data_IF_099612313937
#
_entry.id   IF_099612313937
#
_cell.length_a   1.000
_cell.length_b   1.000
_cell.length_c   1.000
_cell.angle_alpha   90.00
_cell.angle_beta   90.00
_cell.angle_gamma   90.00
#
_symmetry.space_group_name_H-M   'P 1'
#
loop_
_entity.id
_entity.type
_entity.pdbx_description
1 polymer ?
#
# COMPACT_ATOMS: atom_id res chain seq x y z
N UNK A 1 -28.48 -4.72 0.10
CA UNK A 1 -27.21 -3.50 -0.54
C UNK A 1 -25.73 -4.16 -0.44
N UNK A 2 -24.97 -4.74 -0.73
CA UNK A 2 -24.19 -5.61 -0.57
C UNK A 2 -22.78 -4.15 -0.12
N UNK A 3 -22.54 -4.16 1.33
CA UNK A 3 -21.66 -3.21 1.51
C UNK A 3 -19.76 -3.72 1.03
N UNK A 4 -18.96 -2.41 0.75
CA UNK A 4 -17.57 -3.12 0.65
C UNK A 4 -16.37 -1.89 1.38
N UNK A 5 -15.79 -2.72 1.83
CA UNK A 5 -14.60 -2.17 2.44
C UNK A 5 -13.66 -2.81 1.89
N UNK A 6 -12.83 -0.98 1.26
CA UNK A 6 -11.29 -1.07 0.66
C UNK A 6 -10.41 -0.53 1.44
N UNK A 7 -9.65 -1.11 1.56
CA UNK A 7 -8.61 -0.38 2.79
C UNK A 7 -6.85 -0.95 1.67
N UNK A 8 -6.18 -0.03 2.15
CA UNK A 8 -4.68 -0.06 1.71
C UNK A 8 -4.17 -0.87 2.72
N UNK A 9 -2.64 -1.39 2.25
CA UNK A 9 -1.82 -2.03 2.96
C UNK A 9 -0.87 -1.57 3.52
N UNK A 10 0.08 -0.73 2.76
CA UNK A 10 1.34 0.06 3.50
C UNK A 10 0.85 1.26 4.47
N UNK A 11 1.10 0.93 5.90
CA UNK A 11 1.15 1.81 6.34
C UNK A 11 -0.19 2.07 7.36
N UNK A 12 -1.05 0.87 7.01
CA UNK A 12 -2.67 0.57 7.56
C UNK A 12 -2.56 -1.02 7.97
N UNK A 13 -2.62 -2.08 7.13
CA UNK A 13 -2.09 -3.48 7.48
C UNK A 13 -0.78 -3.85 7.98
N UNK A 14 0.39 -3.57 6.48
CA UNK A 14 2.02 -3.97 6.81
C UNK A 14 2.72 -2.67 7.57
N UNK A 15 3.19 -2.97 8.28
CA UNK A 15 3.69 -2.00 8.93
C UNK A 15 5.87 -2.26 8.78
N UNK A 16 6.18 -0.77 8.26
CA UNK A 16 7.33 -1.20 8.40
C UNK A 16 8.30 -0.52 9.06
N UNK A 17 9.71 -1.54 9.55
CA UNK A 17 10.19 -0.96 10.95
C UNK A 17 11.30 0.25 10.54
N UNK A 18 10.58 1.36 12.00
CA UNK A 18 10.89 2.68 11.77
C UNK A 18 12.39 2.66 11.79
N UNK A 19 13.04 3.37 10.91
CA UNK A 19 14.63 3.99 11.01
C UNK A 19 15.14 2.84 10.07
N UNK A 20 14.70 2.02 9.94
CA UNK A 20 15.49 1.08 8.91
C UNK A 20 16.24 1.72 7.78
N UNK A 21 15.55 2.53 7.06
CA UNK A 21 16.00 3.00 6.14
C UNK A 21 17.37 4.00 6.04
N UNK A 22 17.13 4.63 7.66
CA UNK A 22 17.88 5.45 7.84
C UNK A 22 19.10 4.70 7.76
N UNK A 23 18.89 4.03 8.86
CA UNK A 23 20.14 2.71 9.35
C UNK A 23 20.96 2.27 7.86
N UNK A 24 20.04 1.54 6.87
CA UNK A 24 20.48 1.24 5.66
C UNK A 24 21.21 1.84 4.80
N UNK A 25 21.05 3.69 4.76
CA UNK A 25 21.54 4.93 4.52
C UNK A 25 23.32 4.57 4.73
N UNK A 26 22.96 4.32 6.22
CA UNK A 26 24.13 5.09 7.45
C UNK A 26 25.09 3.98 6.50
N UNK A 27 24.44 2.59 6.91
CA UNK A 27 25.82 0.71 6.40
C UNK A 27 26.23 1.38 5.04
N UNK A 28 25.44 1.55 4.11
CA UNK A 28 25.52 1.79 3.05
C UNK A 28 26.37 3.29 2.57
N UNK A 29 26.50 4.07 3.51
CA UNK A 29 27.22 5.29 3.29
C UNK A 29 26.75 6.29 2.42
N UNK A 30 25.40 6.54 2.33
CA UNK A 30 24.42 7.11 1.37
C UNK A 30 24.27 8.49 2.30
N UNK A 31 23.83 9.16 1.57
CA UNK A 31 23.33 10.75 2.41
C UNK A 31 21.99 10.20 3.00
N UNK A 32 21.84 10.65 4.55
CA UNK A 32 20.45 10.88 4.57
C UNK A 32 19.14 10.71 3.74
N UNK A 33 18.04 10.30 3.78
CA UNK A 33 17.18 10.92 2.76
C UNK A 33 17.96 10.00 1.22
N UNK A 34 18.21 9.74 0.38
CA UNK A 34 18.60 10.03 -0.63
C UNK A 34 18.08 8.46 -1.54
N UNK A 35 18.16 7.81 -0.74
CA UNK A 35 17.22 6.05 -0.78
C UNK A 35 15.97 6.82 -1.42
N UNK A 36 15.26 7.25 0.07
CA UNK A 36 13.82 7.64 -0.37
C UNK A 36 13.75 8.54 -1.52
N UNK A 37 14.12 9.48 -1.19
CA UNK A 37 14.65 10.71 -2.60
C UNK A 37 14.42 9.89 -4.10
N UNK A 38 15.49 8.97 -4.35
CA UNK A 38 15.68 8.04 -5.05
C UNK A 38 14.52 7.22 -5.24
N UNK A 39 14.37 6.25 -4.79
CA UNK A 39 13.03 4.87 -4.79
C UNK A 39 12.11 5.27 -4.74
N UNK A 40 11.90 6.46 -3.98
CA UNK A 40 10.23 6.56 -4.09
C UNK A 40 9.96 8.04 -4.49
N UNK A 41 10.58 8.67 -5.68
CA UNK A 41 10.42 10.31 -6.31
C UNK A 41 9.58 9.71 -7.18
N UNK A 42 8.53 11.35 -7.07
CA UNK A 42 7.44 10.68 -8.30
C UNK A 42 8.01 9.72 -9.73
N UNK A 43 9.31 10.00 -9.91
CA UNK A 43 9.30 9.48 -11.53
C UNK A 43 9.33 8.05 -11.21
N UNK A 44 9.97 7.51 -10.44
CA UNK A 44 10.56 5.68 -10.50
C UNK A 44 9.43 5.39 -9.28
N UNK A 45 8.42 6.05 -8.49
CA UNK A 45 7.26 5.20 -8.06
C UNK A 45 6.15 5.63 -9.10
N UNK A 46 6.31 6.17 -9.93
CA UNK A 46 5.01 6.50 -10.99
C UNK A 46 5.10 5.20 -11.92
N UNK A 47 6.37 4.96 -12.35
CA UNK A 47 6.49 3.89 -12.85
C UNK A 47 6.22 2.49 -12.21
N UNK A 48 7.04 2.05 -11.11
CA UNK A 48 6.74 0.70 -10.84
C UNK A 48 5.50 0.65 -10.13
N UNK A 49 4.34 1.41 -9.66
CA UNK A 49 2.78 1.60 -9.13
C UNK A 49 1.82 1.40 -10.08
N UNK A 50 2.41 1.80 -11.48
CA UNK A 50 1.88 1.58 -12.34
C UNK A 50 1.84 0.70 -13.48
N UNK A 51 3.00 -0.25 -13.36
CA UNK A 51 3.31 -1.30 -13.73
C UNK A 51 4.12 -1.20 -15.36
N UNK A 52 4.42 0.05 -15.47
CA UNK A 52 5.53 0.48 -16.50
C UNK A 52 7.06 0.09 -16.50
N UNK A 53 7.26 -0.42 -15.26
CA UNK A 53 8.75 -0.85 -15.00
C UNK A 53 8.31 -1.89 -13.92
N UNK A 54 8.97 -3.01 -13.65
CA UNK A 54 9.09 -4.17 -13.04
C UNK A 54 9.51 -3.62 -11.36
N UNK A 55 9.25 -4.68 -10.05
CA UNK A 55 9.62 -4.03 -9.05
C UNK A 55 11.66 -4.42 -8.99
N UNK A 56 11.66 -5.51 -9.80
CA UNK A 56 13.32 -5.66 -10.36
C UNK A 56 14.29 -4.89 -10.97
N UNK A 57 13.19 -4.36 -12.24
CA UNK A 57 13.91 -3.08 -12.90
C UNK A 57 14.33 -1.81 -11.89
N UNK A 58 12.63 -1.41 -11.52
CA UNK A 58 13.08 -0.70 -9.97
C UNK A 58 13.95 -0.45 -8.97
N UNK A 59 14.16 -1.42 -8.18
CA UNK A 59 15.37 -2.06 -7.77
C UNK A 59 16.68 -1.82 -8.47
N UNK A 60 17.22 -1.90 -9.44
CA UNK A 60 18.19 -2.19 -10.28
C UNK A 60 18.34 -0.24 -10.51
N UNK A 61 17.23 0.27 -11.35
CA UNK A 61 17.56 1.98 -11.37
C UNK A 61 17.64 2.83 -10.28
N UNK A 62 17.15 2.21 -8.93
CA UNK A 62 17.57 2.85 -7.98
C UNK A 62 18.53 2.71 -7.31
N UNK A 63 19.37 1.41 -7.74
CA UNK A 63 20.68 1.55 -7.13
C UNK A 63 21.58 2.19 -8.03
N UNK A 64 21.38 2.25 -9.70
CA UNK A 64 21.89 2.74 -11.04
C UNK A 64 22.13 4.56 -10.34
N UNK A 65 20.84 5.17 -9.99
CA UNK A 65 20.87 6.61 -9.58
C UNK A 65 21.34 6.72 -8.11
N UNK A 66 21.81 5.94 -7.24
CA UNK A 66 22.38 5.78 -5.90
C UNK A 66 23.79 6.21 -5.98
N UNK A 67 24.49 4.99 -7.06
CA UNK A 67 25.68 4.72 -7.56
C UNK A 67 26.15 6.49 -8.21
N UNK A 68 25.49 7.00 -8.49
CA UNK A 68 26.17 8.09 -9.66
C UNK A 68 26.27 9.23 -8.61
N UNK A 69 25.28 9.48 -6.97
CA UNK A 69 25.62 10.15 -5.86
C UNK A 69 26.54 9.70 -5.16
N UNK A 70 26.91 8.31 -5.05
CA UNK A 70 28.31 7.49 -4.24
C UNK A 70 28.98 6.74 -5.05
N UNK A 71 29.92 7.07 -5.75
CA UNK A 71 30.52 5.63 -6.94
C UNK A 71 31.44 5.43 -5.36
N UNK A 72 31.01 3.75 -6.16
CA UNK A 72 31.24 2.52 -4.97
C UNK A 72 30.75 1.91 -4.80
N UNK A 73 29.24 2.27 -4.73
CA UNK A 73 28.29 1.71 -3.64
C UNK A 73 28.00 0.61 -4.59
N UNK A 74 28.10 -0.72 -3.36
CA UNK A 74 27.82 -1.92 -3.64
C UNK A 74 25.89 -2.12 -4.59
N UNK A 75 25.48 -2.49 -4.69
CA UNK A 75 24.12 -2.38 -5.13
C UNK A 75 23.55 -3.73 -5.13
N UNK A 76 24.36 -4.42 -5.00
CA UNK A 76 23.76 -5.74 -4.53
C UNK A 76 23.55 -5.96 -3.33
N UNK A 77 24.28 -5.39 -2.64
CA UNK A 77 23.80 -5.67 -1.03
C UNK A 77 22.75 -4.47 -0.73
N UNK A 78 22.99 -3.03 -1.52
CA UNK A 78 21.82 -1.99 -1.42
C UNK A 78 20.39 -3.20 -1.67
N UNK A 79 20.29 -3.52 -2.22
CA UNK A 79 19.17 -4.37 -2.69
C UNK A 79 18.67 -5.92 -1.86
N UNK A 80 20.08 -6.33 -1.56
CA UNK A 80 19.89 -7.43 -0.10
C UNK A 80 19.41 -6.91 0.97
N UNK A 81 19.38 -5.64 1.05
CA UNK A 81 19.73 -4.88 2.31
C UNK A 81 17.77 -4.24 2.63
N UNK A 82 17.39 -3.71 1.47
CA UNK A 82 16.18 -3.17 1.00
C UNK A 82 15.30 -4.56 0.81
N UNK A 83 15.58 -5.79 0.35
CA UNK A 83 14.71 -7.27 0.57
C UNK A 83 14.73 -7.29 1.35
N UNK A 84 15.72 -6.81 2.54
CA UNK A 84 15.43 -7.68 4.17
C UNK A 84 14.87 -6.74 5.42
N UNK A 85 14.33 -5.70 4.73
CA UNK A 85 13.64 -4.34 5.53
C UNK A 85 12.74 -5.36 6.01
N UNK A 86 12.48 -5.47 7.71
CA UNK A 86 11.84 -5.96 8.56
C UNK A 86 10.09 -5.44 8.66
N UNK A 87 9.27 -6.07 8.00
CA UNK A 87 7.97 -6.20 7.83
C UNK A 87 7.14 -6.68 8.96
N UNK A 88 5.55 -6.50 9.53
CA UNK A 88 5.02 -7.06 10.42
C UNK A 88 3.58 -6.59 10.08
N UNK A 89 2.23 -7.88 10.29
CA UNK A 89 1.06 -7.42 10.14
C UNK A 89 0.73 -6.63 11.03
N UNK A 90 -0.62 -5.59 11.09
CA UNK A 90 -0.99 -4.97 11.89
C UNK A 90 -2.17 -5.87 12.58
N UNK A 91 -2.25 -6.94 13.23
CA UNK A 91 -3.20 -8.30 14.06
C UNK A 91 -4.67 -7.45 14.47
N UNK A 92 -4.24 -6.10 15.10
CA UNK A 92 -5.26 -5.54 15.30
C UNK A 92 -6.53 -4.82 14.22
N UNK A 93 -5.48 -4.33 13.16
CA UNK A 93 -6.27 -3.98 11.96
C UNK A 93 -6.51 -5.13 10.96
N UNK A 94 -6.30 -6.47 11.30
CA UNK A 94 -5.89 -7.72 11.06
C UNK A 94 -7.90 -7.90 11.44
N UNK A 95 -7.56 -8.47 12.51
CA UNK A 95 -9.03 -8.80 13.39
C UNK A 95 -10.16 -8.06 12.68
N UNK A 96 -9.87 -6.69 12.71
CA UNK A 96 -11.36 -5.66 12.28
C UNK A 96 -11.31 -6.07 10.70
N UNK A 97 -10.69 -6.43 9.89
CA UNK A 97 -10.84 -6.63 8.38
C UNK A 97 -11.20 -8.12 8.48
N UNK A 98 -11.14 -8.93 9.40
CA UNK A 98 -11.98 -9.99 9.18
C UNK A 98 -13.35 -10.17 10.10
N UNK A 99 -13.75 -9.28 11.28
CA UNK A 99 -14.76 -9.18 11.12
C UNK A 99 -15.85 -8.29 10.36
N UNK A 100 -15.39 -7.43 9.71
CA UNK A 100 -15.78 -6.74 8.26
C UNK A 100 -16.45 -8.02 7.81
N UNK A 101 -15.38 -8.86 7.30
CA UNK A 101 -15.67 -9.60 6.33
C UNK A 101 -16.72 -11.05 6.29
N UNK A 102 -17.11 -11.10 7.63
CA UNK A 102 -18.60 -11.74 7.78
C UNK A 102 -19.01 -11.26 7.38
N UNK A 103 -19.78 -9.89 7.30
CA UNK A 103 -21.38 -9.64 6.74
C UNK A 103 -20.88 -8.49 5.50
N UNK A 104 -19.54 -8.16 5.08
CA UNK A 104 -19.14 -7.23 3.64
C UNK A 104 -18.41 -7.76 2.77
N UNK A 105 -18.37 -7.05 2.04
CA UNK A 105 -16.51 -7.50 1.04
C UNK A 105 -15.83 -6.77 1.53
N UNK A 106 -14.38 -7.53 1.37
CA UNK A 106 -13.31 -6.75 1.58
C UNK A 106 -12.84 -6.57 0.33
N UNK A 107 -11.91 -5.33 0.07
CA UNK A 107 -10.95 -5.82 -1.14
C UNK A 107 -9.92 -4.41 -0.70
N UNK A 108 -8.48 -5.55 -1.03
CA UNK A 108 -7.09 -4.50 -0.76
C UNK A 108 -7.56 -3.73 -2.09
N UNK A 109 -7.08 -2.35 -1.61
CA UNK A 109 -6.41 -1.61 -2.52
C UNK A 109 -5.13 -0.78 -2.32
N UNK A 110 -4.05 -1.14 -3.18
CA UNK A 110 -3.09 -0.66 -2.93
C UNK A 110 -2.02 -0.54 -3.55
N UNK A 111 -1.26 0.89 -4.06
CA UNK A 111 -0.06 1.41 -4.69
C UNK A 111 1.12 0.13 -4.71
N UNK A 112 1.48 -0.98 -5.30
CA UNK A 112 1.92 -2.03 -4.84
C UNK A 112 2.95 -2.12 -6.59
N UNK A 113 3.73 -3.13 -6.77
CA UNK A 113 4.55 -3.70 -7.25
C UNK A 113 4.18 -4.74 -7.79
N UNK A 114 4.97 -5.16 -8.94
CA UNK A 114 4.35 -6.81 -9.42
C UNK A 114 5.15 -8.03 -8.23
N UNK A 115 5.77 -7.68 -6.93
CA UNK A 115 5.97 -8.45 -6.50
C UNK A 115 4.75 -8.75 -5.34
N UNK A 116 3.70 -8.04 -5.17
CA UNK A 116 2.59 -7.78 -4.56
C UNK A 116 1.74 -9.50 -4.27
N UNK A 117 1.80 -10.24 -5.03
CA UNK A 117 1.37 -11.48 -4.98
C UNK A 117 2.01 -11.83 -3.77
N UNK A 118 3.57 -12.31 -4.21
CA UNK A 118 4.31 -12.96 -3.10
C UNK A 118 4.83 -12.26 -1.97
N UNK A 119 4.47 -11.28 -1.54
CA UNK A 119 4.60 -10.50 -0.72
C UNK A 119 3.51 -10.97 0.53
N UNK A 120 2.28 -10.92 -0.81
CA UNK A 120 0.51 -11.31 0.70
C UNK A 120 1.02 -12.60 1.05
N UNK A 121 1.63 -13.55 -0.05
CA UNK A 121 1.48 -15.09 0.20
C UNK A 121 2.53 -15.07 1.73
N UNK A 122 4.27 -14.58 1.58
CA UNK A 122 4.98 -14.40 2.94
C UNK A 122 4.69 -14.04 3.98
N UNK A 123 3.37 -13.21 3.80
CA UNK A 123 2.78 -12.20 5.43
C UNK A 123 1.72 -12.98 5.59
N UNK A 124 1.34 -14.02 4.65
CA UNK A 124 0.08 -14.97 5.03
C UNK A 124 -1.27 -14.52 5.36
N UNK A 125 -1.28 -13.49 4.21
CA UNK A 125 -2.78 -12.89 4.05
C UNK A 125 -3.16 -12.91 2.87
N UNK A 126 -2.87 -13.17 1.81
CA UNK A 126 -3.60 -13.27 0.55
C UNK A 126 -4.90 -13.60 0.62
N UNK A 127 -5.18 -14.79 1.72
CA UNK A 127 -6.59 -14.83 1.52
C UNK A 127 -7.67 -14.09 2.34
N UNK A 128 -7.33 -12.77 2.84
CA UNK A 128 -8.19 -12.27 4.03
C UNK A 128 -8.79 -11.25 2.95
N UNK A 129 -9.03 -11.01 1.78
CA UNK A 129 -9.61 -10.27 0.65
C UNK A 129 -10.13 -10.85 -0.47
N UNK A 130 -11.59 -10.61 0.11
CA UNK A 130 -12.23 -11.03 -1.63
C UNK A 130 -11.74 -10.64 -3.03
N UNK A 131 -10.99 -9.51 -2.76
CA UNK A 131 -10.59 -8.68 -4.35
C UNK A 131 -9.36 -8.04 -3.64
N UNK A 132 -8.13 -8.25 -4.76
CA UNK A 132 -7.39 -7.41 -4.97
C UNK A 132 -6.74 -6.67 -6.23
N UNK A 133 -6.68 -5.30 -5.57
CA UNK A 133 -6.59 -4.13 -6.69
C UNK A 133 -5.03 -3.57 -6.13
N UNK A 134 -4.08 -4.28 -6.87
CA UNK A 134 -3.21 -3.89 -7.19
C UNK A 134 -2.65 -2.82 -8.56
N UNK A 135 -2.09 -1.87 -7.76
CA UNK A 135 -2.34 -0.46 -9.21
C UNK A 135 -1.52 -0.90 -10.15
N UNK A 136 -0.39 -1.73 -10.34
CA UNK A 136 1.06 -1.96 -11.12
C UNK A 136 -0.07 -3.28 -11.70
N UNK A 137 -0.94 -3.42 -11.85
CA UNK A 137 -1.39 -4.50 -12.99
C UNK A 137 -2.78 -3.72 -13.42
N UNK A 138 -3.44 -2.89 -12.66
CA UNK A 138 -4.08 -1.32 -13.32
C UNK A 138 -3.79 -0.59 -14.28
N UNK A 139 -2.47 -0.07 -14.09
CA UNK A 139 -1.91 0.36 -14.97
C UNK A 139 -1.94 2.39 -14.20
N UNK A 140 -2.99 2.23 -13.43
CA UNK A 140 -3.01 3.47 -12.90
C UNK A 140 -2.95 3.39 -11.33
N UNK A 141 -2.73 4.72 -10.79
CA UNK A 141 -2.31 4.46 -9.40
C UNK A 141 -3.00 5.65 -8.42
N UNK A 142 -3.36 5.54 -6.92
CA UNK A 142 -3.69 6.33 -6.22
C UNK A 142 -3.12 7.15 -6.19
N UNK A 143 -3.67 8.55 -5.85
CA UNK A 143 -4.70 9.22 -5.67
C UNK A 143 -5.64 9.20 -7.25
N UNK A 144 -5.12 8.59 -8.32
CA UNK A 144 -6.12 8.88 -9.29
C UNK A 144 -7.65 8.14 -10.04
N UNK A 145 -8.66 9.23 -9.71
CA UNK A 145 -9.53 8.79 -9.09
C UNK A 145 -10.10 7.33 -9.91
N UNK A 146 -9.40 6.75 -11.24
CA UNK A 146 -9.89 5.72 -12.21
C UNK A 146 -9.71 4.29 -11.49
N UNK A 147 -8.63 4.51 -10.89
CA UNK A 147 -7.95 3.11 -9.15
C UNK A 147 -9.92 2.68 -8.57
N UNK A 148 -10.39 3.86 -8.13
CA UNK A 148 -11.63 3.67 -7.24
C UNK A 148 -12.51 3.35 -8.06
N UNK A 149 -12.69 3.84 -9.65
CA UNK A 149 -13.70 3.13 -10.18
C UNK A 149 -13.50 1.81 -10.69
N UNK A 150 -12.71 1.83 -11.29
CA UNK A 150 -11.94 0.16 -11.33
C UNK A 150 -12.77 -0.61 -10.41
N UNK A 151 -12.27 -0.21 -9.05
CA UNK A 151 -12.66 -1.43 -7.88
C UNK A 151 -14.44 -0.85 -7.89
N UNK A 152 -15.07 -0.04 -7.75
CA UNK A 152 -16.22 -0.17 -7.78
C UNK A 152 -17.00 -1.23 -8.65
N UNK A 153 -16.72 -1.00 -10.14
CA UNK A 153 -16.93 -1.59 -11.56
C UNK A 153 -16.82 -3.21 -11.29
N UNK A 154 -15.36 -3.72 -10.69
CA UNK A 154 -15.32 -4.82 -10.20
C UNK A 154 -15.82 -5.38 -9.40
N UNK A 155 -16.14 -4.94 -8.15
CA UNK A 155 -17.15 -5.47 -7.07
C UNK A 155 -18.72 -5.38 -7.15
N UNK A 156 -18.82 -4.20 -8.25
CA UNK A 156 -20.66 -4.35 -8.76
C UNK A 156 -21.23 -3.64 -7.56
N UNK A 157 -20.86 -2.48 -7.05
CA UNK A 157 -21.20 -1.86 -6.16
C UNK A 157 -21.55 0.09 -6.20
N UNK A 158 -22.24 0.73 -5.69
CA UNK A 158 -22.47 2.36 -5.66
C UNK A 158 -20.92 2.63 -5.06
N UNK A 159 -20.85 3.88 -5.15
CA UNK A 159 -19.50 4.51 -4.00
C UNK A 159 -20.25 4.98 -2.38
N UNK A 160 -21.71 4.89 -2.63
CA UNK A 160 -22.69 5.13 -1.37
C UNK A 160 -22.41 3.78 -0.49
N UNK A 161 -21.83 2.72 -0.98
CA UNK A 161 -22.11 1.20 -0.47
C UNK A 161 -20.39 1.04 -0.20
N UNK A 162 -19.69 1.84 -0.80
CA UNK A 162 -18.40 1.43 -0.62
C UNK A 162 -17.76 2.37 1.29
N UNK A 163 -16.28 1.97 1.76
CA UNK A 163 -15.73 2.68 2.48
C UNK A 163 -14.70 2.38 2.32
N UNK A 164 -13.51 3.45 2.10
CA UNK A 164 -12.22 3.47 1.94
C UNK A 164 -11.05 4.21 3.22
N UNK A 165 -10.21 2.86 3.37
CA UNK A 165 -9.05 3.21 4.57
C UNK A 165 -7.92 3.33 4.01
N UNK A 166 -7.05 4.23 4.01
CA UNK A 166 -5.93 4.88 3.72
C UNK A 166 -5.45 5.29 4.66
N UNK A 167 -3.61 5.73 5.01
CA UNK A 167 -2.94 6.54 5.78
C UNK A 167 -2.73 7.58 4.95
N UNK A 168 -2.65 7.81 3.55
CA UNK A 168 -2.86 9.15 3.09
C UNK A 168 -3.66 9.77 2.77
N UNK A 169 -3.49 11.30 2.53
CA UNK A 169 -4.65 12.20 3.28
C UNK A 169 -5.36 12.27 1.51
N UNK A 170 -4.19 12.26 0.54
CA UNK A 170 -4.57 12.46 -0.82
C UNK A 170 -5.69 11.53 -1.79
N UNK A 171 -5.41 10.37 -1.13
CA UNK A 171 -6.23 9.06 -1.44
C UNK A 171 -7.23 9.05 -0.89
N UNK A 172 -7.42 9.44 0.49
CA UNK A 172 -8.94 9.42 0.77
C UNK A 172 -9.85 10.69 0.33
N UNK A 173 -9.14 11.79 0.13
CA UNK A 173 -9.35 12.90 -0.23
C UNK A 173 -9.98 12.58 -1.94
N UNK A 174 -9.49 11.71 -2.69
CA UNK A 174 -9.73 11.05 -4.10
C UNK A 174 -10.71 10.35 -3.88
N UNK A 175 -11.12 9.25 -3.37
CA UNK A 175 -12.18 8.33 -3.11
C UNK A 175 -13.52 9.12 -2.46
N UNK A 176 -13.38 10.20 -1.66
CA UNK A 176 -14.29 10.89 -0.95
C UNK A 176 -14.88 11.68 -1.99
N UNK A 177 -14.07 12.28 -3.11
CA UNK A 177 -14.75 13.18 -4.00
C UNK A 177 -15.16 12.53 -4.91
N UNK A 178 -15.39 11.23 -4.94
CA UNK A 178 -16.36 9.78 -6.04
C UNK A 178 -17.66 9.51 -4.93
N UNK A 179 -18.30 10.42 -3.65
CA UNK A 179 -18.88 9.72 -2.84
C UNK A 179 -18.82 8.17 -2.12
N UNK A 180 -17.16 8.37 -2.30
CA UNK A 180 -16.89 6.88 -1.43
C UNK A 180 -16.79 8.15 0.28
N UNK A 181 -17.70 7.09 1.17
CA UNK A 181 -17.18 7.37 2.65
C UNK A 181 -15.54 7.06 2.37
N UNK A 182 -15.07 7.95 3.28
CA UNK A 182 -13.46 7.32 3.34
C UNK A 182 -12.78 7.92 4.98
N UNK A 183 -11.64 7.37 5.15
CA UNK A 183 -11.22 7.56 6.68
C UNK A 183 -10.35 7.49 6.44
N UNK A 184 -9.48 8.69 6.65
CA UNK A 184 -7.66 8.50 6.94
C UNK A 184 -6.95 7.48 8.09
N UNK A 185 -7.00 6.70 7.89
CA UNK A 185 -6.01 5.88 9.08
C UNK A 185 -5.16 6.77 9.52
N UNK A 186 -5.20 6.41 11.02
CA UNK A 186 -4.20 7.20 12.57
C UNK A 186 -4.11 5.56 13.15
N UNK A 187 -4.64 4.87 13.43
CA UNK A 187 -4.44 3.42 14.48
C UNK A 187 -5.71 3.03 14.48
N UNK A 188 -5.68 1.37 15.11
CA UNK A 188 -6.45 0.52 15.29
C UNK A 188 -8.10 0.61 15.69
N UNK A 189 -7.57 1.64 16.60
CA UNK A 189 -9.06 2.51 17.63
C UNK A 189 -9.93 3.26 16.91
N UNK A 190 -9.02 4.50 16.15
CA UNK A 190 -9.86 5.36 15.35
C UNK A 190 -10.65 4.40 14.06
N UNK A 191 -10.21 3.83 13.36
CA UNK A 191 -10.39 2.47 12.39
C UNK A 191 -11.58 2.25 13.08
N UNK A 192 -11.69 1.33 14.28
CA UNK A 192 -12.68 0.33 14.87
C UNK A 192 -14.16 1.53 14.58
N UNK A 193 -13.79 2.81 15.25
CA UNK A 193 -15.01 3.86 15.54
C UNK A 193 -15.78 4.04 14.30
N UNK A 194 -15.03 4.22 13.11
CA UNK A 194 -15.23 4.97 12.13
C UNK A 194 -16.14 3.23 11.25
N UNK A 195 -15.69 2.42 11.49
CA UNK A 195 -16.03 1.43 10.34
C UNK A 195 -17.64 1.17 11.60
N UNK A 196 -17.55 1.06 12.69
CA UNK A 196 -18.75 1.06 13.73
C UNK A 196 -20.00 2.26 12.92
N UNK A 197 -19.48 3.23 12.60
CA UNK A 197 -20.17 4.46 12.49
C UNK A 197 -20.39 4.37 10.79
N UNK A 198 -19.71 3.68 9.86
CA UNK A 198 -19.75 3.52 8.50
C UNK A 198 -21.01 1.81 9.04
N UNK A 199 -21.45 1.56 9.97
CA UNK A 199 -22.51 0.45 10.35
C UNK A 199 -21.56 -1.00 9.65
N UNK A 200 -20.54 -1.45 10.13
CA UNK A 200 -19.97 -2.50 10.07
C UNK A 200 -20.02 -2.93 11.91
N UNK A 201 -20.67 -4.36 11.87
CA UNK A 201 -20.67 -4.83 13.31
C UNK A 201 -19.68 -5.10 13.45
N UNK A 202 -18.72 -5.17 14.56
CA UNK A 202 -17.39 -5.10 14.98
C UNK A 202 -17.71 -5.90 16.31
N UNK A 203 -17.75 -7.26 16.30
CA UNK A 203 -18.16 -7.97 17.69
C UNK A 203 -16.58 -9.02 17.78
#
# INVERSE_FOLDING_TARGET
VRKVLFIDLDGVIRLFEPGYIAWMEDELGLPRGAFAEVAFGPELIGLVTTGRITAEEWRVETGRRLRALRPGLDVDELIRLWDEQPVRVDDEVLALVRAVRQQALVGLVTNATSRLPRELLDLGIEDEFDYIFNTSELGVAKPDPEVFRIALRRVGVGPEDAFFVDDHPKNVAAAAQLGIRAHLYKDPATLRHALAEAGFALS
#
